data_IF_411942515212
#
_entry.id   IF_411942515212
#
_cell.length_a   1.000
_cell.length_b   1.000
_cell.length_c   1.000
_cell.angle_alpha   90.00
_cell.angle_beta   90.00
_cell.angle_gamma   90.00
#
_symmetry.space_group_name_H-M   'P 1'
#
loop_
_entity.id
_entity.type
_entity.pdbx_description
1 polymer ?
#
# COMPACT_ATOMS: atom_id res chain seq x y z
N UNK A 1 32.27 65.77 -5.57
CA UNK A 1 30.59 65.76 -4.87
C UNK A 1 29.97 65.78 -5.65
N UNK A 2 28.54 65.02 -6.18
CA UNK A 2 28.09 63.95 -5.29
C UNK A 2 27.85 62.80 -5.95
N UNK A 3 27.69 61.41 -5.24
CA UNK A 3 26.83 60.39 -5.36
C UNK A 3 25.21 60.89 -5.37
N UNK A 4 24.74 59.93 -6.18
CA UNK A 4 22.92 59.72 -5.98
C UNK A 4 23.01 58.57 -6.65
N UNK A 5 22.40 57.42 -6.36
CA UNK A 5 21.74 56.32 -6.86
C UNK A 5 20.49 56.10 -5.92
N UNK A 6 19.16 55.56 -6.92
CA UNK A 6 18.44 55.15 -6.12
C UNK A 6 17.35 54.76 -7.33
N UNK A 7 17.58 53.60 -7.26
CA UNK A 7 16.37 52.62 -6.59
C UNK A 7 15.08 52.21 -7.67
N UNK A 8 14.37 50.97 -7.83
CA UNK A 8 12.69 51.01 -7.65
C UNK A 8 12.42 50.15 -8.81
N UNK A 9 11.95 48.88 -8.79
CA UNK A 9 11.61 47.95 -9.56
C UNK A 9 10.99 47.18 -8.69
N UNK A 10 9.42 47.34 -8.52
CA UNK A 10 8.47 46.73 -7.84
C UNK A 10 8.17 45.52 -8.30
N UNK A 11 8.31 44.30 -8.00
CA UNK A 11 7.93 42.96 -8.36
C UNK A 11 6.50 42.65 -7.54
N UNK A 12 5.33 43.31 -8.43
CA UNK A 12 4.28 42.75 -7.55
C UNK A 12 4.02 41.02 -8.04
N UNK A 13 4.39 40.25 -6.63
CA UNK A 13 4.00 38.54 -7.01
C UNK A 13 2.01 38.74 -6.01
N UNK A 14 1.65 38.17 -7.29
CA UNK A 14 0.35 38.44 -6.79
C UNK A 14 0.23 36.83 -5.99
N UNK A 15 -0.71 36.92 -4.91
CA UNK A 15 -0.65 35.71 -4.11
C UNK A 15 -2.02 34.80 -4.77
N UNK A 16 -2.05 33.67 -5.29
CA UNK A 16 -2.82 32.79 -5.75
C UNK A 16 -3.07 31.94 -4.76
N UNK A 17 -4.03 32.32 -3.71
CA UNK A 17 -4.31 30.95 -2.92
C UNK A 17 -5.14 30.58 -3.86
N UNK A 18 -4.54 29.21 -4.45
CA UNK A 18 -5.65 28.21 -5.18
C UNK A 18 -5.16 27.24 -3.96
N UNK A 19 -6.31 26.69 -3.09
CA UNK A 19 -6.77 25.47 -2.59
C UNK A 19 -6.56 24.50 -3.77
N UNK A 20 -5.38 23.99 -4.22
CA UNK A 20 -5.62 23.30 -4.95
C UNK A 20 -5.28 21.78 -4.40
N UNK A 21 -6.47 20.72 -3.92
CA UNK A 21 -6.40 19.99 -3.10
C UNK A 21 -5.19 18.86 -4.12
N UNK A 22 -3.65 18.93 -4.10
CA UNK A 22 -3.24 18.32 -4.50
C UNK A 22 -2.98 16.83 -3.49
N UNK A 23 -4.33 15.99 -4.11
CA UNK A 23 -4.18 14.86 -3.67
C UNK A 23 -3.39 14.06 -4.73
N UNK A 24 -2.22 13.58 -4.59
CA UNK A 24 -1.79 12.86 -5.48
C UNK A 24 -2.91 11.93 -5.98
N UNK A 25 -3.61 11.97 -6.86
CA UNK A 25 -3.48 10.62 -7.25
C UNK A 25 -2.88 9.54 -8.14
N UNK A 26 -2.41 9.28 -7.28
CA UNK A 26 -1.67 8.26 -7.38
C UNK A 26 -2.18 7.33 -8.50
N UNK A 27 -1.87 7.56 -9.76
CA UNK A 27 -2.15 6.53 -10.57
C UNK A 27 0.03 5.34 -10.30
N UNK A 28 -0.03 5.03 -9.28
CA UNK A 28 1.06 4.01 -9.04
C UNK A 28 0.79 3.13 -9.59
N UNK A 29 1.81 2.59 -10.79
CA UNK A 29 1.88 1.60 -11.70
C UNK A 29 1.61 0.25 -10.18
N UNK A 30 1.05 -0.68 -10.33
CA UNK A 30 0.65 -1.63 -9.95
C UNK A 30 1.71 -2.43 -9.31
N UNK A 31 1.97 -2.78 -8.13
CA UNK A 31 3.60 -3.53 -7.20
C UNK A 31 3.55 -4.77 -8.26
N UNK A 32 4.76 -5.29 -8.42
CA UNK A 32 4.62 -6.84 -8.42
C UNK A 32 4.57 -7.52 -7.42
N UNK A 33 3.88 -8.78 -7.66
CA UNK A 33 3.84 -9.84 -6.39
C UNK A 33 5.22 -10.38 -6.04
N UNK A 34 5.39 -10.55 -5.08
CA UNK A 34 7.07 -11.27 -4.44
C UNK A 34 6.87 -11.02 -2.91
N UNK A 35 7.94 -11.18 -2.32
CA UNK A 35 8.09 -11.31 -1.16
C UNK A 35 8.32 -9.63 -0.64
N UNK A 36 7.91 -8.99 0.50
CA UNK A 36 7.42 -7.82 0.76
C UNK A 36 6.92 -8.06 2.36
N UNK A 37 7.47 -6.91 2.95
CA UNK A 37 7.45 -6.23 4.47
C UNK A 37 7.92 -5.01 4.60
N UNK A 38 6.54 -4.65 5.98
CA UNK A 38 6.50 -3.21 6.56
C UNK A 38 5.59 -3.20 7.42
N UNK A 39 5.95 -2.12 8.28
CA UNK A 39 6.12 -1.78 9.73
C UNK A 39 6.79 -2.84 10.90
N UNK A 40 6.09 -3.17 12.02
CA UNK A 40 6.51 -3.55 12.60
C UNK A 40 7.17 -2.95 14.30
N UNK A 41 7.16 -3.03 15.56
CA UNK A 41 7.06 -2.91 17.09
C UNK A 41 5.93 -1.82 17.25
N UNK A 42 6.06 -0.51 16.85
CA UNK A 42 4.60 0.61 17.51
C UNK A 42 3.54 0.61 16.37
N UNK A 43 4.61 0.27 14.58
CA UNK A 43 3.39 0.45 13.68
C UNK A 43 3.03 -0.99 13.01
N UNK A 44 1.44 -0.99 12.73
CA UNK A 44 0.97 -1.98 12.18
C UNK A 44 1.79 -2.76 11.25
N UNK A 45 2.04 -4.05 11.35
CA UNK A 45 2.55 -4.81 10.55
C UNK A 45 1.80 -5.42 9.03
N UNK A 46 2.14 -5.77 8.12
CA UNK A 46 2.33 -6.17 7.15
C UNK A 46 3.05 -6.60 6.37
N UNK A 47 2.93 -7.67 5.95
CA UNK A 47 3.97 -8.79 4.87
C UNK A 47 3.40 -9.41 4.07
N UNK A 48 3.84 -9.30 2.16
CA UNK A 48 3.12 -11.00 1.62
C UNK A 48 4.03 -11.45 0.94
N UNK A 49 3.73 -12.75 0.39
CA UNK A 49 5.09 -13.47 -0.01
C UNK A 49 4.03 -14.28 -1.11
N UNK A 50 4.94 -14.61 -2.15
CA UNK A 50 4.45 -15.55 -3.17
C UNK A 50 4.79 -16.90 -2.89
N UNK A 51 3.78 -17.41 -3.22
CA UNK A 51 4.19 -19.21 -3.03
C UNK A 51 3.16 -20.13 -3.66
N UNK A 52 3.32 -20.80 -4.36
CA UNK A 52 2.66 -22.01 -4.69
C UNK A 52 1.72 -20.77 -6.07
N UNK A 53 2.15 -20.22 -6.32
CA UNK A 53 1.30 -18.76 -7.57
C UNK A 53 0.26 -18.34 -7.05
N UNK A 54 0.35 -18.47 -5.50
CA UNK A 54 -0.68 -17.17 -4.95
C UNK A 54 -0.01 -16.36 -3.92
N UNK A 55 -0.52 -15.03 -3.74
CA UNK A 55 -0.19 -13.99 -2.64
C UNK A 55 -0.39 -14.44 -1.20
N UNK A 56 0.24 -14.70 -0.56
CA UNK A 56 -0.14 -14.36 0.97
C UNK A 56 0.26 -13.39 1.34
N UNK A 57 -0.67 -12.99 2.86
CA UNK A 57 -0.38 -11.94 2.95
C UNK A 57 -0.71 -11.20 4.47
N UNK A 58 -0.56 -10.81 4.99
CA UNK A 58 -0.28 -11.19 6.40
C UNK A 58 -0.06 -9.95 7.26
N UNK A 59 -0.89 -9.67 8.23
CA UNK A 59 -1.15 -8.93 9.25
C UNK A 59 -0.37 -8.88 10.27
N UNK A 60 0.10 -9.76 10.94
CA UNK A 60 1.28 -10.28 12.19
C UNK A 60 2.38 -11.04 11.46
N UNK A 61 3.67 -10.72 12.14
CA UNK A 61 4.61 -10.95 12.32
C UNK A 61 4.73 -12.61 12.73
N UNK A 62 3.93 -13.45 13.50
CA UNK A 62 3.72 -14.17 14.50
C UNK A 62 2.94 -15.34 13.06
N UNK A 63 2.29 -14.83 12.35
CA UNK A 63 1.71 -15.51 11.32
C UNK A 63 2.82 -15.57 10.09
N UNK A 64 3.46 -15.05 9.53
CA UNK A 64 4.44 -14.94 8.87
C UNK A 64 5.76 -15.82 8.93
N UNK A 65 6.20 -15.83 10.54
CA UNK A 65 7.14 -16.88 11.12
C UNK A 65 6.24 -18.14 10.61
N UNK A 66 5.16 -18.25 11.32
CA UNK A 66 4.84 -19.57 11.12
C UNK A 66 4.38 -20.27 9.72
N UNK A 67 3.95 -19.64 8.91
CA UNK A 67 4.18 -19.75 7.47
C UNK A 67 5.68 -20.19 6.62
N UNK A 68 6.51 -19.39 7.33
CA UNK A 68 7.77 -19.93 7.05
C UNK A 68 8.34 -20.99 7.21
N UNK A 69 7.94 -21.58 8.48
CA UNK A 69 7.98 -22.87 8.69
C UNK A 69 6.99 -23.74 8.59
N UNK A 70 6.09 -23.37 7.80
CA UNK A 70 5.23 -24.60 7.43
C UNK A 70 4.80 -24.62 6.24
N UNK A 71 5.17 -23.41 5.69
CA UNK A 71 4.84 -23.18 3.84
C UNK A 71 3.14 -23.30 3.97
N UNK A 72 1.97 -23.43 5.41
CA UNK A 72 0.89 -23.09 4.91
C UNK A 72 0.07 -21.86 5.94
N UNK A 73 -1.07 -21.33 5.23
CA UNK A 73 -1.51 -20.31 5.97
C UNK A 73 -2.69 -21.44 6.60
N UNK A 74 -2.90 -20.67 8.12
CA UNK A 74 -4.01 -21.68 8.50
C UNK A 74 -5.44 -21.20 7.93
N UNK A 75 -6.16 -22.24 7.61
CA UNK A 75 -7.29 -21.91 6.64
C UNK A 75 -8.64 -21.44 7.75
N UNK A 76 -8.42 -21.40 9.40
CA UNK A 76 -9.31 -20.58 9.67
C UNK A 76 -9.17 -19.26 10.03
N UNK A 77 -7.61 -18.99 10.32
CA UNK A 77 -7.11 -17.69 10.02
C UNK A 77 -6.97 -17.07 9.00
N UNK A 78 -7.68 -17.55 8.18
CA UNK A 78 -7.53 -16.60 6.75
C UNK A 78 -8.85 -16.86 5.66
N UNK A 79 -9.01 -15.98 4.87
CA UNK A 79 -9.48 -15.61 3.94
C UNK A 79 -8.68 -15.76 2.28
N UNK A 80 -9.31 -16.65 1.48
CA UNK A 80 -9.15 -16.83 -0.45
C UNK A 80 -10.00 -15.44 -1.32
N UNK A 81 -9.00 -15.01 -1.46
CA UNK A 81 -9.55 -13.84 -2.39
C UNK A 81 -9.16 -14.26 -3.93
N UNK A 82 -9.73 -13.48 -4.80
CA UNK A 82 -8.93 -13.87 -6.44
C UNK A 82 -8.70 -12.24 -6.99
N UNK A 83 -7.89 -11.94 -6.99
CA UNK A 83 -7.86 -10.26 -7.37
C UNK A 83 -8.34 -9.92 -8.65
N UNK A 84 -8.77 -9.34 -8.39
CA UNK A 84 -9.85 -8.61 -9.60
C UNK A 84 -9.13 -7.62 -10.19
N UNK A 85 -8.84 -7.62 -11.39
CA UNK A 85 -7.76 -5.50 -11.45
C UNK A 85 -7.84 -5.35 -13.07
N UNK A 86 -7.47 -4.50 -13.37
CA UNK A 86 -7.09 -4.24 -15.06
C UNK A 86 -6.00 -4.97 -15.67
N UNK A 87 -6.68 -5.69 -16.47
CA UNK A 87 -5.04 -6.52 -17.20
C UNK A 87 -3.73 -5.99 -17.13
N UNK A 88 -3.79 -4.53 -17.58
CA UNK A 88 -2.32 -3.96 -17.55
C UNK A 88 -1.81 -3.36 -16.49
N UNK A 89 -1.06 -4.45 -16.16
CA UNK A 89 0.13 -4.13 -14.67
C UNK A 89 0.37 -5.10 -14.65
N UNK A 90 1.34 -5.22 -13.50
CA UNK A 90 2.54 -6.10 -12.89
C UNK A 90 1.84 -6.60 -11.35
N UNK A 91 0.40 -6.82 -11.46
CA UNK A 91 -0.21 -6.88 -10.29
C UNK A 91 -0.90 -8.53 -9.58
N UNK A 92 -1.05 -9.14 -8.71
CA UNK A 92 -1.86 -10.27 -8.50
C UNK A 92 -3.03 -10.31 -9.43
N UNK A 93 -3.50 -10.37 -10.10
CA UNK A 93 -4.58 -9.73 -10.75
C UNK A 93 -5.02 -11.67 -11.97
N UNK A 94 -5.77 -12.22 -11.28
CA UNK A 94 -6.20 -13.63 -11.53
C UNK A 94 -5.17 -14.61 -10.94
N UNK A 95 -4.56 -14.02 -9.52
CA UNK A 95 -3.81 -14.73 -8.52
C UNK A 95 -4.85 -15.19 -7.78
N UNK A 96 -4.51 -16.07 -6.52
CA UNK A 96 -4.80 -16.23 -5.63
C UNK A 96 -4.49 -15.62 -4.43
N UNK A 97 -5.14 -14.55 -3.96
CA UNK A 97 -4.73 -14.05 -2.67
C UNK A 97 -5.35 -14.94 -1.39
N UNK A 98 -4.52 -15.08 -0.53
CA UNK A 98 -5.07 -15.87 0.70
C UNK A 98 -4.25 -14.70 1.51
N UNK A 99 -5.18 -13.92 2.70
CA UNK A 99 -4.81 -13.02 3.43
C UNK A 99 -5.42 -13.50 4.75
N UNK A 100 -4.52 -12.99 5.89
CA UNK A 100 -4.79 -13.16 7.40
C UNK A 100 -6.15 -12.55 7.53
N UNK A 101 -7.24 -13.44 8.26
CA UNK A 101 -8.04 -12.68 8.99
C UNK A 101 -7.90 -13.51 10.36
N UNK A 102 -8.49 -12.61 11.68
CA UNK A 102 -9.20 -12.84 12.24
C UNK A 102 -10.25 -12.25 12.72
N UNK A 103 -11.06 -12.72 13.62
CA UNK A 103 -12.42 -12.71 14.55
C UNK A 103 -12.39 -11.75 15.31
N UNK A 104 -11.12 -11.57 15.65
CA UNK A 104 -11.02 -10.65 17.07
C UNK A 104 -10.50 -9.68 17.00
N UNK A 105 -9.50 -9.21 15.82
CA UNK A 105 -9.81 -8.08 15.01
C UNK A 105 -9.84 -7.68 14.04
N UNK A 106 -11.35 -7.29 13.66
CA UNK A 106 -11.92 -6.87 12.06
C UNK A 106 -11.09 -5.46 12.01
N UNK A 107 -10.71 -4.60 12.30
CA UNK A 107 -9.58 -3.70 12.17
C UNK A 107 -8.73 -3.95 11.05
N UNK A 108 -8.16 -4.95 11.56
CA UNK A 108 -6.63 -5.71 11.70
C UNK A 108 -7.05 -6.14 10.27
N UNK A 109 -8.50 -6.73 9.62
CA UNK A 109 -8.71 -7.50 8.47
C UNK A 109 -9.02 -6.55 7.66
N UNK A 110 -9.24 -5.30 8.08
CA UNK A 110 -10.07 -4.65 7.29
C UNK A 110 -8.95 -3.27 6.27
N UNK A 111 -7.65 -3.33 7.19
CA UNK A 111 -6.64 -2.68 7.48
C UNK A 111 -5.34 -3.51 6.25
N UNK A 112 -5.52 -4.33 6.71
CA UNK A 112 -4.98 -5.73 5.13
C UNK A 112 -5.58 -5.66 4.25
N UNK A 113 -7.09 -5.73 4.29
CA UNK A 113 -7.35 -5.87 2.51
C UNK A 113 -7.48 -4.48 1.85
N UNK A 114 -7.51 -3.13 2.81
CA UNK A 114 -7.40 -1.83 1.81
C UNK A 114 -5.40 -1.87 1.11
N UNK A 115 -4.51 -2.33 2.60
CA UNK A 115 -3.12 -2.11 1.87
C UNK A 115 -2.87 -2.41 0.74
N UNK A 116 -3.39 -3.80 0.64
CA UNK A 116 -3.13 -5.47 -0.91
C UNK A 116 -4.18 -4.54 -1.78
N UNK A 117 -5.11 -3.86 -1.65
CA UNK A 117 -6.49 -3.09 -2.74
C UNK A 117 -5.23 -2.22 -3.30
N UNK A 118 -4.92 -1.21 -2.56
CA UNK A 118 -3.95 0.12 -3.05
C UNK A 118 -2.87 -0.63 -3.70
N UNK A 119 -2.13 -1.35 -3.01
CA UNK A 119 -0.49 -1.58 -3.82
C UNK A 119 -0.77 -2.19 -4.97
N UNK A 120 -1.86 -3.02 -4.92
CA UNK A 120 -2.03 -3.84 -6.41
C UNK A 120 -2.89 -3.23 -7.52
N UNK A 121 -3.74 -2.09 -7.07
CA UNK A 121 -5.25 -1.28 -7.71
C UNK A 121 -6.17 -2.38 -7.99
N UNK A 122 -6.32 -3.29 -6.88
CA UNK A 122 -7.35 -4.55 -6.74
C UNK A 122 -8.79 -3.62 -6.37
N UNK A 123 -9.51 -4.25 -6.77
CA UNK A 123 -11.30 -4.47 -6.26
C UNK A 123 -11.43 -5.94 -5.69
N UNK A 124 -11.70 -5.26 -4.38
CA UNK A 124 -11.45 -6.71 -3.40
C UNK A 124 -12.88 -6.88 -2.73
#
# INVERSE_FOLDING_TARGET
>A
MHRSAILGLAAVLALTTGCGDSRPTANSTPATPGSYQNGGGLSPFYAEEVHDGRLHVFGSKKTLEEFHKTKEMNPLASKRLIGKGPVVGAGPQRMTIIVETTKDEPAKDKRILRTVAERYNLTL
#
